data_IF_756213436563
#
_entry.id   IF_756213436563
#
_cell.length_a   1.000
_cell.length_b   1.000
_cell.length_c   1.000
_cell.angle_alpha   90.00
_cell.angle_beta   90.00
_cell.angle_gamma   90.00
#
_symmetry.space_group_name_H-M   'P 1'
#
loop_
_entity.id
_entity.type
_entity.pdbx_description
1 polymer ?
#
# COMPACT_ATOMS: atom_id res chain seq x y z
N UNK A 1 10.16 -12.98 -17.78
CA UNK A 1 10.81 -11.68 -16.79
C UNK A 1 9.80 -12.00 -15.23
N UNK A 2 10.16 -11.98 -14.12
CA UNK A 2 9.14 -12.22 -12.64
C UNK A 2 8.43 -10.88 -12.31
N UNK A 3 7.10 -11.25 -11.72
CA UNK A 3 6.63 -9.78 -11.32
C UNK A 3 6.31 -10.23 -9.52
N UNK A 4 7.03 -9.54 -8.68
CA UNK A 4 6.64 -9.68 -7.31
C UNK A 4 5.30 -8.88 -6.97
N UNK A 5 4.10 -9.29 -7.15
CA UNK A 5 2.99 -8.66 -6.64
C UNK A 5 2.58 -8.33 -5.56
N UNK A 6 3.42 -8.67 -4.15
CA UNK A 6 3.26 -7.61 -2.89
C UNK A 6 4.64 -7.71 -2.31
N UNK A 7 5.36 -6.39 -1.90
CA UNK A 7 6.68 -6.43 -1.04
C UNK A 7 6.15 -5.15 -0.49
N UNK A 8 6.95 -4.88 0.46
CA UNK A 8 7.69 -3.73 0.90
C UNK A 8 9.41 -3.56 1.39
N UNK A 9 9.84 -2.28 0.09
CA UNK A 9 10.87 -2.00 0.15
C UNK A 9 11.49 -1.39 1.40
N UNK A 10 10.94 -0.94 2.32
CA UNK A 10 11.07 0.02 3.29
C UNK A 10 11.96 -1.77 4.38
N UNK A 11 11.27 -3.14 3.99
CA UNK A 11 11.80 -4.28 5.12
C UNK A 11 13.17 -4.83 4.40
N UNK A 12 13.69 -4.07 3.59
CA UNK A 12 14.79 -4.74 2.95
C UNK A 12 16.19 -3.48 3.50
N UNK A 13 15.61 -2.36 4.13
CA UNK A 13 16.64 -1.14 4.91
C UNK A 13 17.40 -0.77 3.36
N UNK A 14 16.72 -0.66 2.43
CA UNK A 14 17.66 0.23 1.15
C UNK A 14 16.39 1.12 0.91
N UNK A 15 17.41 1.68 -0.68
CA UNK A 15 16.18 2.56 -0.70
C UNK A 15 15.57 1.94 -2.23
N UNK A 16 14.62 2.63 -2.84
CA UNK A 16 14.24 1.58 -4.03
C UNK A 16 15.28 1.80 -5.14
N UNK A 17 16.34 2.66 -5.22
CA UNK A 17 17.29 2.26 -6.81
C UNK A 17 18.59 0.98 -6.06
N UNK A 18 18.44 0.92 -4.14
CA UNK A 18 19.28 -0.48 -4.30
C UNK A 18 18.59 -1.25 -4.48
N UNK A 19 17.16 -1.10 -3.60
CA UNK A 19 16.50 -2.48 -3.77
C UNK A 19 16.37 -3.02 -5.68
N UNK A 20 16.31 -1.56 -6.79
CA UNK A 20 16.31 -2.60 -8.31
C UNK A 20 17.60 -3.46 -8.36
N UNK A 21 18.98 -2.48 -7.82
CA UNK A 21 20.05 -3.46 -8.19
C UNK A 21 20.28 -4.69 -7.89
N UNK A 22 19.34 -5.09 -6.40
CA UNK A 22 19.54 -6.39 -5.73
C UNK A 22 18.53 -7.15 -6.95
N UNK A 23 17.29 -6.99 -7.14
CA UNK A 23 16.35 -7.73 -6.99
C UNK A 23 16.31 -8.21 -9.19
N UNK A 24 16.87 -7.27 -9.66
CA UNK A 24 17.15 -7.11 -11.45
C UNK A 24 17.91 -8.43 -11.43
N UNK A 25 19.36 -8.51 -10.98
CA UNK A 25 20.11 -9.90 -11.17
C UNK A 25 19.14 -10.98 -11.48
N UNK A 26 18.46 -10.99 -10.69
CA UNK A 26 17.32 -12.23 -10.06
C UNK A 26 16.46 -12.73 -11.04
N UNK A 27 15.99 -11.46 -12.05
CA UNK A 27 14.90 -11.92 -13.15
C UNK A 27 13.52 -10.69 -12.86
N UNK A 28 13.47 -10.39 -11.44
CA UNK A 28 12.62 -9.10 -11.36
C UNK A 28 12.50 -8.15 -11.66
N UNK A 29 11.56 -8.05 -12.80
CA UNK A 29 11.20 -6.34 -13.53
C UNK A 29 10.43 -5.68 -13.40
N UNK A 30 9.12 -6.22 -12.18
CA UNK A 30 8.30 -5.30 -11.25
C UNK A 30 8.22 -5.93 -10.37
N UNK A 31 7.68 -5.00 -9.63
CA UNK A 31 7.06 -5.39 -8.05
C UNK A 31 5.85 -3.79 -7.97
N UNK A 32 4.93 -4.95 -6.99
CA UNK A 32 4.41 -3.95 -6.49
C UNK A 32 4.30 -3.73 -5.32
N UNK A 33 4.46 -2.41 -4.85
CA UNK A 33 4.83 -2.14 -3.32
C UNK A 33 4.14 -1.73 -2.29
N UNK A 34 3.70 -1.65 -1.39
CA UNK A 34 3.32 -1.18 -0.39
C UNK A 34 3.69 -0.53 0.59
N UNK A 35 3.94 1.01 0.22
CA UNK A 35 5.14 1.83 1.11
C UNK A 35 4.22 1.97 2.62
N UNK A 36 3.72 0.81 3.34
CA UNK A 36 3.17 1.35 4.65
C UNK A 36 4.10 1.41 6.13
N UNK A 37 5.10 1.52 5.88
CA UNK A 37 6.01 1.70 7.03
C UNK A 37 6.41 3.09 6.62
N UNK A 38 7.22 3.83 5.68
CA UNK A 38 7.67 5.02 5.63
C UNK A 38 6.38 6.01 5.20
N UNK A 39 4.80 4.97 5.08
CA UNK A 39 3.53 6.09 5.11
C UNK A 39 3.38 6.48 6.95
N UNK A 40 3.69 5.41 7.74
CA UNK A 40 3.30 5.52 9.41
C UNK A 40 4.35 6.27 9.41
N UNK A 41 5.23 6.52 9.14
CA UNK A 41 6.14 7.65 9.54
C UNK A 41 5.81 9.30 8.99
N UNK A 42 6.21 8.87 7.80
CA UNK A 42 6.19 10.35 7.02
C UNK A 42 4.87 10.71 6.57
N UNK A 43 3.85 10.00 6.63
CA UNK A 43 2.73 10.01 5.76
C UNK A 43 2.31 10.35 4.08
N UNK A 44 1.65 10.93 4.23
CA UNK A 44 1.63 11.22 2.43
C UNK A 44 3.26 11.43 1.76
N UNK A 45 3.96 12.28 2.67
CA UNK A 45 5.65 12.75 2.00
C UNK A 45 6.24 11.32 1.67
N UNK A 46 6.21 10.04 2.98
CA UNK A 46 6.81 9.20 2.67
C UNK A 46 6.35 8.45 0.94
N UNK A 47 5.08 8.16 0.99
CA UNK A 47 3.99 7.62 -0.38
C UNK A 47 4.93 8.14 -1.78
N UNK A 48 5.01 9.78 -1.43
CA UNK A 48 5.67 10.81 -2.71
C UNK A 48 6.93 10.33 -2.96
N UNK A 49 7.53 10.62 -1.78
CA UNK A 49 9.01 9.80 -1.68
C UNK A 49 9.03 8.65 -3.02
N UNK A 50 8.77 7.41 -2.21
CA UNK A 50 8.75 6.35 -2.72
C UNK A 50 8.16 6.30 -4.81
N UNK A 51 7.37 7.04 -4.99
CA UNK A 51 7.22 7.59 -6.03
C UNK A 51 8.08 8.07 -6.82
N UNK A 52 8.72 8.95 -6.57
CA UNK A 52 9.84 9.88 -6.66
C UNK A 52 10.87 9.15 -6.98
N UNK A 53 11.54 8.52 -5.68
CA UNK A 53 12.56 7.81 -5.77
C UNK A 53 12.74 6.63 -6.69
N UNK A 54 11.99 5.75 -7.30
CA UNK A 54 11.51 4.85 -8.02
C UNK A 54 11.40 5.61 -9.76
N UNK A 55 11.70 7.02 -9.73
CA UNK A 55 11.18 7.29 -11.21
C UNK A 55 12.42 6.92 -11.90
N UNK A 56 12.22 6.52 -13.39
CA UNK A 56 13.20 6.04 -14.26
C UNK A 56 14.14 5.14 -13.91
N UNK A 57 13.96 4.54 -12.59
CA UNK A 57 14.31 2.92 -12.51
C UNK A 57 14.70 2.11 -13.73
N UNK A 58 15.37 0.92 -13.77
CA UNK A 58 15.09 -0.08 -14.88
C UNK A 58 14.35 -1.18 -14.48
N UNK A 59 14.18 -1.01 -12.93
CA UNK A 59 12.68 -2.08 -12.61
C UNK A 59 11.40 -0.91 -12.62
N UNK A 60 10.37 -1.58 -13.09
CA UNK A 60 9.26 -1.28 -12.88
C UNK A 60 8.61 -1.41 -11.55
N UNK A 61 8.95 -0.55 -10.55
CA UNK A 61 7.62 -0.27 -9.64
C UNK A 61 6.63 0.44 -9.46
N UNK A 62 5.53 -0.81 -9.33
CA UNK A 62 4.17 0.41 -9.08
C UNK A 62 3.60 0.45 -7.47
N UNK A 63 2.87 0.85 -6.78
CA UNK A 63 2.42 1.56 -5.75
C UNK A 63 1.19 1.27 -5.10
N UNK A 64 0.65 0.38 -4.14
CA UNK A 64 -0.51 0.25 -3.48
C UNK A 64 -0.60 0.78 -2.36
N UNK A 65 -1.49 1.99 -2.27
CA UNK A 65 -1.64 3.14 -0.86
C UNK A 65 -2.00 1.83 0.35
N UNK A 66 -0.86 2.73 1.33
CA UNK A 66 -1.32 1.97 2.39
C UNK A 66 -2.98 2.62 3.52
N UNK A 67 -3.26 0.98 3.60
CA UNK A 67 -4.46 1.08 4.26
C UNK A 67 -5.11 1.80 5.75
N UNK A 68 -4.29 1.13 6.39
CA UNK A 68 -3.78 1.36 7.62
C UNK A 68 -2.77 2.31 8.13
N UNK A 69 -2.81 3.35 8.54
CA UNK A 69 -2.12 4.21 8.82
C UNK A 69 -2.72 5.29 10.06
N UNK A 70 -2.17 5.02 10.97
CA UNK A 70 -2.12 3.95 12.09
C UNK A 70 -2.39 2.90 12.05
N UNK A 71 -1.99 1.48 11.87
CA UNK A 71 -2.79 0.19 11.98
C UNK A 71 -3.69 -0.42 12.84
N UNK A 72 -3.76 0.53 14.48
CA UNK A 72 -4.90 0.36 15.12
C UNK A 72 -4.89 1.58 16.07
N UNK A 73 -6.31 2.03 16.48
CA UNK A 73 -6.49 4.11 16.40
C UNK A 73 -5.96 4.23 17.91
N UNK A 74 -5.35 3.17 19.24
CA UNK A 74 -4.80 3.29 20.44
C UNK A 74 -3.10 3.55 20.31
N UNK A 75 -2.47 3.57 19.02
CA UNK A 75 -1.25 3.63 18.73
C UNK A 75 -0.87 5.06 18.40
N UNK A 76 -0.02 5.88 18.38
CA UNK A 76 0.99 7.04 18.14
C UNK A 76 1.85 6.41 16.91
N UNK A 77 1.34 7.23 15.42
CA UNK A 77 2.38 6.75 14.44
C UNK A 77 2.63 8.11 14.44
N UNK A 78 4.01 8.61 13.16
CA UNK A 78 4.27 9.45 12.87
C UNK A 78 3.63 10.51 11.90
N UNK A 79 2.38 9.58 11.20
CA UNK A 79 1.08 10.27 9.89
C UNK A 79 -0.43 9.35 10.70
N UNK A 80 -1.24 9.94 10.18
CA UNK A 80 -3.00 9.20 9.86
C UNK A 80 -2.68 9.15 8.45
N UNK A 81 -2.82 8.57 7.99
CA UNK A 81 -3.43 8.55 6.59
C UNK A 81 -4.95 8.33 6.13
N UNK A 82 -5.82 9.11 6.02
CA UNK A 82 -7.13 9.18 6.11
C UNK A 82 -7.87 8.59 4.24
N UNK A 83 -8.84 8.62 4.04
CA UNK A 83 -9.48 8.66 2.52
C UNK A 83 -8.97 9.98 2.35
N UNK A 84 -9.27 11.00 2.34
CA UNK A 84 -8.80 12.22 2.09
C UNK A 84 -7.79 12.47 1.68
N UNK A 85 -6.64 12.16 1.88
CA UNK A 85 -5.06 11.61 2.09
C UNK A 85 -5.12 11.16 1.13
N UNK A 86 -5.53 9.88 0.90
CA UNK A 86 -5.05 9.02 -0.34
C UNK A 86 -5.66 9.35 -1.55
N UNK A 87 -6.46 10.04 -1.02
CA UNK A 87 -7.59 10.49 -2.79
C UNK A 87 -6.81 10.90 -3.94
N UNK A 88 -5.94 11.80 -3.37
CA UNK A 88 -5.05 12.55 -4.65
C UNK A 88 -4.17 11.18 -4.93
N UNK A 89 -3.86 10.53 -4.58
CA UNK A 89 -2.95 9.32 -5.41
C UNK A 89 -3.36 8.37 -6.36
N UNK A 90 -5.02 7.85 -5.80
CA UNK A 90 -5.21 7.49 -7.41
C UNK A 90 -5.57 8.20 -8.70
N UNK A 91 -5.01 9.47 -8.93
CA UNK A 91 -4.83 10.11 -10.29
C UNK A 91 -3.22 9.80 -11.13
N UNK A 92 -2.69 8.85 -10.33
CA UNK A 92 -0.73 8.87 -10.47
C UNK A 92 -0.82 7.65 -10.75
N UNK A 93 -0.06 7.15 -12.57
CA UNK A 93 -0.18 6.62 -13.19
C UNK A 93 0.46 5.25 -13.10
N UNK A 94 1.29 5.29 -11.43
CA UNK A 94 2.16 4.14 -11.04
C UNK A 94 1.31 3.77 -9.73
N UNK A 95 0.58 4.02 -9.47
CA UNK A 95 -0.35 3.66 -8.13
C UNK A 95 -1.66 3.28 -9.09
N UNK A 96 -1.97 1.66 -8.45
CA UNK A 96 -2.58 0.62 -8.67
C UNK A 96 -3.73 0.67 -7.96
N UNK A 97 -3.77 1.09 -6.28
CA UNK A 97 -5.03 0.61 -5.73
C UNK A 97 -4.68 0.93 -4.36
N UNK A 98 -5.06 0.11 -3.19
CA UNK A 98 -4.97 0.22 -2.01
C UNK A 98 -4.79 -1.22 -1.49
N UNK A 99 -3.58 -1.11 -0.37
CA UNK A 99 -2.69 -2.06 0.16
C UNK A 99 -3.28 -2.48 1.12
N UNK A 100 -3.37 -4.30 0.94
CA UNK A 100 -3.76 -5.17 2.27
C UNK A 100 -4.46 -4.83 3.27
N UNK A 101 -5.55 -4.34 3.05
CA UNK A 101 -6.56 -4.47 3.92
C UNK A 101 -6.34 -4.98 5.22
N UNK A 102 -5.43 -4.62 6.29
CA UNK A 102 -5.50 -5.45 7.77
C UNK A 102 -6.18 -4.90 8.80
N UNK A 103 -7.06 -3.73 9.00
CA UNK A 103 -7.69 -3.79 9.74
C UNK A 103 -9.57 -4.31 9.39
N UNK A 104 -9.57 -5.42 9.25
CA UNK A 104 -10.73 -6.56 9.44
C UNK A 104 -12.12 -5.63 10.61
N UNK A 105 -11.38 -5.43 11.39
CA UNK A 105 -12.99 -5.05 12.69
C UNK A 105 -13.47 -4.03 11.89
N UNK A 106 -12.54 -2.67 11.46
CA UNK A 106 -13.57 -1.36 11.08
C UNK A 106 -13.68 -1.87 9.32
N UNK A 107 -13.33 -3.25 8.35
CA UNK A 107 -14.44 -3.23 7.72
C UNK A 107 -15.55 -4.30 7.77
N UNK A 108 -15.45 -4.92 8.71
CA UNK A 108 -16.39 -5.50 9.10
C UNK A 108 -17.83 -4.41 10.44
N UNK A 109 -17.16 -3.14 10.88
CA UNK A 109 -18.18 -2.64 11.64
C UNK A 109 -18.80 -1.64 10.26
N UNK A 110 -18.09 -1.41 9.50
CA UNK A 110 -18.35 -0.20 8.42
C UNK A 110 -17.76 1.28 9.09
N UNK A 111 -16.73 1.00 9.46
CA UNK A 111 -16.10 2.22 9.66
C UNK A 111 -15.94 3.30 8.39
N UNK A 112 -16.48 4.78 9.30
CA UNK A 112 -16.47 5.50 7.64
C UNK A 112 -15.68 5.87 6.76
N UNK A 113 -14.18 5.98 7.43
CA UNK A 113 -13.25 6.34 7.00
C UNK A 113 -12.13 4.54 6.07
N UNK A 114 -12.45 3.84 6.56
CA UNK A 114 -12.06 2.56 5.81
C UNK A 114 -13.26 2.22 4.68
N UNK A 115 -15.06 2.41 4.98
CA UNK A 115 -15.54 1.80 3.78
C UNK A 115 -15.11 3.38 3.04
N UNK A 116 -15.19 4.35 3.03
CA UNK A 116 -14.48 5.51 2.25
C UNK A 116 -13.27 5.22 1.18
N UNK A 117 -12.07 4.54 2.33
CA UNK A 117 -10.90 4.02 1.39
C UNK A 117 -11.24 3.00 0.32
N UNK A 118 -12.06 1.98 0.44
CA UNK A 118 -12.21 1.15 -0.18
C UNK A 118 -13.41 1.85 -1.53
N UNK A 119 -14.53 2.00 -0.84
CA UNK A 119 -15.02 2.83 -2.25
C UNK A 119 -14.40 4.14 -3.40
N UNK A 120 -13.17 4.50 -2.48
CA UNK A 120 -12.56 5.63 -3.10
C UNK A 120 -11.50 4.86 -4.70
N UNK A 121 -11.14 3.61 -3.24
CA UNK A 121 -10.15 2.86 -4.39
C UNK A 121 -11.30 2.10 -5.66
N UNK A 122 -12.55 1.98 -5.39
CA UNK A 122 -13.53 0.84 -6.33
C UNK A 122 -13.94 2.03 -7.34
N UNK A 123 -14.17 3.56 -7.00
CA UNK A 123 -14.41 4.53 -7.83
C UNK A 123 -13.61 5.02 -9.00
N UNK A 124 -12.32 4.91 -8.52
CA UNK A 124 -10.93 4.75 -9.45
C UNK A 124 -10.65 3.92 -10.19
N UNK A 125 -11.76 2.64 -9.87
CA UNK A 125 -11.15 1.36 -10.85
C UNK A 125 -9.91 0.90 -10.92
N UNK A 126 -9.52 1.26 -9.33
CA UNK A 126 -7.74 0.45 -8.83
C UNK A 126 -7.95 -0.92 -8.19
N UNK A 127 -7.56 -1.61 -8.07
CA UNK A 127 -7.49 -2.97 -6.80
C UNK A 127 -7.52 -2.62 -5.76
N UNK A 128 -7.86 -3.64 -4.77
CA UNK A 128 -8.19 -3.56 -3.40
C UNK A 128 -7.29 -4.88 -3.20
N UNK A 129 -6.01 -5.12 -2.09
CA UNK A 129 -5.53 -6.31 -1.66
C UNK A 129 -5.75 -6.20 -0.17
N UNK A 130 -6.19 -7.25 0.18
CA UNK A 130 -6.23 -7.85 1.39
C UNK A 130 -4.97 -8.48 2.52
N UNK A 131 -5.65 -8.04 3.63
CA UNK A 131 -4.64 -9.20 4.71
C UNK A 131 -5.90 -10.49 5.27
N UNK A 132 -6.40 -11.61 4.79
CA UNK A 132 -6.90 -12.28 5.60
C UNK A 132 -6.32 -13.68 6.85
N UNK A 133 -5.56 -13.10 7.21
CA UNK A 133 -4.61 -13.63 8.32
C UNK A 133 -5.81 -14.13 9.46
N UNK A 134 -6.18 -15.13 9.68
CA UNK A 134 -6.45 -15.33 10.61
C UNK A 134 -8.23 -15.40 10.63
N UNK A 135 -8.68 -15.16 9.73
CA UNK A 135 -10.32 -15.15 9.14
C UNK A 135 -11.10 -16.35 8.50
N UNK A 136 -11.90 -16.30 9.44
CA UNK A 136 -12.91 -17.63 9.86
C UNK A 136 -13.86 -17.66 8.62
N UNK A 137 -14.37 -18.64 8.06
CA UNK A 137 -15.57 -18.49 6.76
C UNK A 137 -16.13 -17.53 6.81
N UNK A 138 -16.91 -17.37 8.24
CA UNK A 138 -18.32 -16.35 7.96
C UNK A 138 -17.40 -14.97 8.24
N UNK A 139 -15.84 -14.70 7.96
CA UNK A 139 -15.70 -13.53 7.76
C UNK A 139 -14.65 -12.79 6.86
N UNK A 140 -14.88 -14.04 5.90
CA UNK A 140 -13.91 -14.04 4.62
C UNK A 140 -15.08 -13.71 3.88
N UNK A 141 -16.50 -13.98 4.02
CA UNK A 141 -17.46 -13.40 3.21
C UNK A 141 -17.67 -12.10 3.44
N UNK A 142 -17.17 -11.51 4.91
CA UNK A 142 -17.81 -10.03 4.85
C UNK A 142 -16.67 -9.37 5.09
N UNK A 143 -15.16 -9.54 4.44
CA UNK A 143 -14.30 -9.35 3.91
C UNK A 143 -14.36 -8.84 2.47
#
# INVERSE_FOLDING_TARGET
SFIDTHVHIESSMVTPPEFARVVLPHGVTTVVTAPHEIGNVCGEAGIQYMLDASEGLPLDVRVMLPSCVPCTPFEHAGAQLTADKLRPFYGHPRVLGLAEVMDYPSVAKGDADMVRKLADAADAQCFIDGHGAGLESDAINVY
#
